data_IF_680238338440
#
_entry.id   IF_680238338440
#
_cell.length_a   1.000
_cell.length_b   1.000
_cell.length_c   1.000
_cell.angle_alpha   90.00
_cell.angle_beta   90.00
_cell.angle_gamma   90.00
#
_symmetry.space_group_name_H-M   'P 1'
#
loop_
_entity.id
_entity.type
_entity.pdbx_description
1 polymer ?
#
# COMPACT_ATOMS: atom_id res chain seq x y z
N UNK A 1 9.46 28.72 27.22
CA UNK A 1 9.99 28.58 25.75
C UNK A 1 8.75 27.91 24.58
N UNK A 2 8.31 28.65 23.34
CA UNK A 2 7.75 28.20 22.72
C UNK A 2 6.79 27.72 22.12
N UNK A 3 5.56 27.22 22.24
CA UNK A 3 5.07 26.16 21.22
C UNK A 3 5.66 25.79 20.32
N UNK A 4 5.42 26.85 19.03
CA UNK A 4 6.38 26.61 17.79
C UNK A 4 7.10 25.34 17.61
N UNK A 5 8.40 25.43 18.60
CA UNK A 5 9.49 24.84 18.36
C UNK A 5 9.56 23.03 18.70
N UNK A 6 8.09 22.67 19.47
CA UNK A 6 8.38 21.08 19.58
C UNK A 6 7.27 20.99 18.42
N UNK A 7 6.64 20.87 17.58
CA UNK A 7 6.25 20.67 16.39
C UNK A 7 6.88 20.81 15.22
N UNK A 8 8.37 21.47 15.29
CA UNK A 8 9.36 21.22 13.87
C UNK A 8 10.05 19.78 14.70
N UNK A 9 10.33 19.69 15.87
CA UNK A 9 10.89 18.67 16.29
C UNK A 9 10.25 17.03 15.79
N UNK A 10 9.24 17.17 16.05
CA UNK A 10 7.96 16.09 15.38
C UNK A 10 8.30 15.77 13.89
N UNK A 11 8.31 16.85 13.11
CA UNK A 11 8.42 16.61 11.55
C UNK A 11 9.96 16.20 12.01
N UNK A 12 10.85 16.90 12.38
CA UNK A 12 12.75 16.28 12.22
C UNK A 12 12.21 14.29 12.29
N UNK A 13 11.58 14.17 13.23
CA UNK A 13 11.86 12.65 13.91
C UNK A 13 11.03 11.96 12.66
N UNK A 14 10.24 12.13 11.94
CA UNK A 14 9.06 11.72 11.23
C UNK A 14 10.45 11.48 9.64
N UNK A 15 11.20 12.08 9.46
CA UNK A 15 12.37 12.17 8.43
C UNK A 15 13.50 11.03 8.61
N UNK A 16 13.43 10.45 10.29
CA UNK A 16 14.41 9.34 10.32
C UNK A 16 14.37 8.53 10.31
N UNK A 17 12.79 7.61 10.12
CA UNK A 17 12.29 6.08 9.93
C UNK A 17 11.96 5.88 8.60
N UNK A 18 11.80 6.94 7.89
CA UNK A 18 12.32 6.83 5.74
C UNK A 18 13.53 6.75 5.67
N UNK A 19 14.71 6.96 6.42
CA UNK A 19 16.02 6.77 6.14
C UNK A 19 16.77 4.93 5.71
N UNK A 20 15.85 4.35 6.31
CA UNK A 20 16.60 3.09 6.63
C UNK A 20 15.90 2.31 5.20
N UNK A 21 14.95 2.72 4.64
CA UNK A 21 14.25 2.09 3.11
C UNK A 21 15.25 2.32 2.45
N UNK A 22 15.44 3.84 2.40
CA UNK A 22 16.46 4.13 1.32
C UNK A 22 18.28 3.92 0.94
N UNK A 23 18.24 3.19 1.03
CA UNK A 23 19.82 2.19 1.32
C UNK A 23 19.65 1.27 0.44
N UNK A 24 18.30 1.05 -0.36
CA UNK A 24 18.37 0.16 -1.30
C UNK A 24 17.63 0.49 -2.53
N UNK A 25 18.36 1.85 -2.96
CA UNK A 25 17.56 2.38 -3.99
C UNK A 25 18.40 2.13 -5.26
N UNK A 26 18.89 0.87 -6.02
CA UNK A 26 19.03 0.68 -7.05
C UNK A 26 18.66 -0.75 -7.26
N UNK A 27 17.62 -1.60 -6.96
CA UNK A 27 17.03 -2.45 -7.68
C UNK A 27 16.16 -1.74 -8.75
N UNK A 28 16.42 -2.24 -9.68
CA UNK A 28 15.50 -1.69 -11.21
C UNK A 28 14.03 -2.78 -11.10
N UNK A 29 12.73 -2.00 -11.60
CA UNK A 29 11.63 -2.39 -10.93
C UNK A 29 11.33 -3.97 -10.95
N UNK A 30 12.12 -4.28 -12.44
CA UNK A 30 11.76 -5.38 -12.65
C UNK A 30 12.17 -6.73 -11.67
N UNK A 31 13.04 -6.01 -10.67
CA UNK A 31 13.93 -7.23 -10.06
C UNK A 31 13.24 -6.84 -8.53
N UNK A 32 12.43 -5.83 -8.52
CA UNK A 32 11.68 -5.81 -6.87
C UNK A 32 10.15 -6.72 -7.33
N UNK A 33 9.80 -6.66 -8.67
CA UNK A 33 8.75 -7.43 -9.24
C UNK A 33 8.92 -8.84 -9.51
N UNK A 34 10.11 -9.15 -10.03
CA UNK A 34 10.76 -11.05 -9.74
C UNK A 34 10.97 -11.37 -8.21
N UNK A 35 11.43 -10.12 -7.65
CA UNK A 35 11.52 -10.57 -6.43
C UNK A 35 9.93 -10.91 -5.34
N UNK A 36 9.25 -9.74 -5.74
CA UNK A 36 8.20 -9.77 -4.79
C UNK A 36 7.30 -11.73 -5.36
N UNK A 37 7.28 -11.62 -6.70
CA UNK A 37 6.40 -12.87 -7.48
C UNK A 37 7.47 -14.42 -6.76
N UNK A 38 8.80 -13.97 -6.75
CA UNK A 38 9.61 -15.01 -6.22
C UNK A 38 9.30 -15.61 -4.76
N UNK A 39 8.75 -14.57 -3.83
CA UNK A 39 9.01 -14.82 -2.45
C UNK A 39 7.46 -14.82 -2.12
N UNK A 40 6.30 -13.92 -2.63
CA UNK A 40 4.73 -14.03 -2.44
C UNK A 40 4.48 -15.05 -1.50
N UNK A 41 4.92 -16.35 -1.84
CA UNK A 41 4.08 -17.27 -1.55
C UNK A 41 4.65 -17.90 -0.19
N UNK A 42 6.20 -17.19 0.50
CA UNK A 42 6.67 -17.25 1.41
C UNK A 42 6.32 -15.94 2.66
N UNK A 43 5.19 -15.42 2.46
CA UNK A 43 4.97 -14.13 3.16
C UNK A 43 4.57 -14.87 4.27
N UNK A 44 4.50 -14.36 5.61
CA UNK A 44 4.16 -15.00 6.87
C UNK A 44 3.23 -14.08 7.62
N UNK A 45 3.35 -12.93 7.49
CA UNK A 45 3.00 -11.74 8.30
C UNK A 45 2.00 -10.79 7.00
N UNK A 46 1.07 -10.15 7.81
CA UNK A 46 0.38 -9.12 6.91
C UNK A 46 -0.14 -8.19 8.03
N UNK A 47 0.32 -6.91 7.87
CA UNK A 47 -0.04 -5.44 8.81
C UNK A 47 -0.91 -4.39 8.11
N UNK A 48 -1.70 -4.06 8.29
CA UNK A 48 -2.55 -3.04 8.25
C UNK A 48 -2.32 -1.93 9.02
N UNK A 49 -2.15 -0.60 8.46
CA UNK A 49 -1.72 1.16 9.17
C UNK A 49 -2.89 1.67 9.04
N UNK A 50 -3.65 2.08 9.83
CA UNK A 50 -4.40 3.32 9.09
C UNK A 50 -3.75 4.96 9.97
N UNK A 51 -2.95 5.63 9.26
CA UNK A 51 -2.01 6.35 9.73
C UNK A 51 -0.99 5.56 9.86
N UNK A 52 -0.24 5.92 11.14
CA UNK A 52 0.95 5.62 12.24
C UNK A 52 0.16 4.14 13.20
N UNK A 53 -1.32 3.81 13.15
CA UNK A 53 -1.67 2.93 13.93
C UNK A 53 -1.86 1.74 13.29
N UNK A 54 -1.45 0.58 13.85
CA UNK A 54 -1.53 -0.99 13.05
C UNK A 54 -2.94 -1.25 13.47
N UNK A 55 -3.62 -1.24 13.22
CA UNK A 55 -4.95 -1.84 12.85
C UNK A 55 -5.47 -3.28 12.66
N UNK A 56 -4.78 -3.83 12.24
CA UNK A 56 -4.60 -5.79 11.88
C UNK A 56 -3.45 -6.21 11.55
N UNK A 57 -3.27 -7.41 11.78
CA UNK A 57 -2.27 -8.04 11.86
C UNK A 57 -2.63 -9.71 11.50
N UNK A 58 -2.16 -10.20 10.20
CA UNK A 58 -2.80 -11.59 9.72
C UNK A 58 -1.34 -12.48 10.10
N UNK A 59 -1.22 -13.52 10.51
CA UNK A 59 -0.35 -14.16 10.59
C UNK A 59 0.23 -15.72 10.51
N UNK A 60 1.09 -16.24 9.68
CA UNK A 60 0.95 -17.84 9.24
C UNK A 60 0.02 -17.82 8.56
N UNK A 61 -0.89 -18.82 8.84
CA UNK A 61 -1.71 -19.34 8.07
C UNK A 61 -3.07 -18.31 7.76
N UNK A 62 -3.31 -17.29 8.67
CA UNK A 62 -4.11 -15.79 8.27
C UNK A 62 -3.77 -15.48 7.16
N UNK A 63 -2.22 -14.97 7.48
CA UNK A 63 -1.98 -14.10 6.28
C UNK A 63 -1.92 -14.95 4.77
N UNK A 64 -1.56 -16.46 5.20
CA UNK A 64 -2.10 -16.80 4.08
C UNK A 64 -3.34 -17.04 2.92
N UNK A 65 -4.27 -16.31 3.46
CA UNK A 65 -5.65 -16.38 3.24
C UNK A 65 -5.71 -14.63 2.50
N UNK A 66 -4.67 -14.12 3.02
CA UNK A 66 -4.99 -12.72 1.82
C UNK A 66 -3.80 -12.54 0.79
N UNK A 67 -3.01 -13.29 1.00
CA UNK A 67 -1.57 -13.18 -0.12
C UNK A 67 -2.15 -13.73 -1.71
N UNK A 68 -1.91 -12.78 -2.23
CA UNK A 68 -2.06 -12.88 -4.00
C UNK A 68 -1.96 -13.94 -5.05
N UNK A 69 -2.05 -15.06 -5.54
CA UNK A 69 -1.54 -15.64 -6.26
C UNK A 69 -0.65 -15.42 -7.84
N UNK A 70 -0.80 -13.97 -7.77
CA UNK A 70 -0.29 -13.18 -8.57
C UNK A 70 0.35 -11.72 -8.43
N UNK A 71 0.45 -11.24 -7.33
CA UNK A 71 0.88 -9.81 -6.81
C UNK A 71 1.34 -9.27 -7.71
N UNK A 72 0.92 -7.83 -8.05
CA UNK A 72 1.95 -7.32 -9.20
C UNK A 72 1.00 -7.52 -10.43
N UNK A 73 0.60 -8.37 -10.81
CA UNK A 73 -0.65 -8.76 -12.08
C UNK A 73 -0.22 -7.86 -12.68
N UNK A 74 -0.53 -6.38 -12.87
CA UNK A 74 -0.75 -5.48 -13.87
C UNK A 74 -0.60 -4.12 -13.00
N UNK A 75 0.58 -3.58 -13.65
CA UNK A 75 0.96 -2.35 -13.04
C UNK A 75 0.63 -0.94 -13.83
N UNK A 76 0.26 0.16 -13.54
CA UNK A 76 0.47 1.22 -14.34
C UNK A 76 0.47 2.72 -13.70
N UNK A 77 1.44 3.47 -14.34
CA UNK A 77 2.04 4.12 -13.98
C UNK A 77 1.05 5.36 -13.73
N UNK A 78 0.80 6.34 -12.63
CA UNK A 78 -0.03 7.16 -12.54
C UNK A 78 0.56 8.67 -12.91
N UNK A 79 -0.12 9.22 -13.65
CA UNK A 79 0.31 10.88 -14.26
C UNK A 79 0.11 11.85 -12.95
N UNK A 80 0.74 12.66 -12.63
CA UNK A 80 0.16 13.61 -11.74
C UNK A 80 -1.10 14.32 -11.23
N UNK A 81 -1.21 14.09 -12.79
CA UNK A 81 -3.25 14.63 -13.27
C UNK A 81 -4.12 13.16 -12.28
N UNK A 82 -3.69 12.11 -12.58
CA UNK A 82 -4.56 10.80 -12.46
C UNK A 82 -4.37 10.59 -10.51
N UNK A 83 -3.67 11.17 -10.55
CA UNK A 83 -2.88 11.27 -8.96
C UNK A 83 -3.77 11.91 -8.21
N UNK A 84 -4.54 12.60 -8.75
CA UNK A 84 -5.49 14.19 -7.92
C UNK A 84 -6.88 13.04 -7.87
N UNK A 85 -7.00 12.56 -8.25
CA UNK A 85 -8.44 12.30 -8.48
C UNK A 85 -8.65 11.12 -7.49
N UNK A 86 -7.30 10.98 -6.45
CA UNK A 86 -7.64 10.11 -4.87
C UNK A 86 -7.53 11.04 -3.84
N UNK A 87 -8.05 11.15 -2.60
CA UNK A 87 -7.37 11.57 -1.65
C UNK A 87 -5.78 11.78 -1.44
N UNK A 88 -5.22 12.32 -0.78
CA UNK A 88 -3.83 12.94 -0.53
C UNK A 88 -3.31 11.94 0.04
N UNK A 89 -3.76 11.62 1.47
CA UNK A 89 -2.98 10.73 2.12
C UNK A 89 -3.96 9.12 1.91
N UNK A 90 -3.08 8.43 2.37
CA UNK A 90 -3.96 6.69 2.33
C UNK A 90 -4.58 6.58 3.42
N UNK A 91 -5.99 5.97 2.85
CA UNK A 91 -6.89 5.31 3.24
C UNK A 91 -6.50 4.23 4.72
N UNK A 92 -5.56 3.23 3.96
CA UNK A 92 -4.80 2.66 4.60
C UNK A 92 -3.29 2.24 3.98
N UNK A 93 -2.33 1.55 4.92
CA UNK A 93 -1.11 1.23 4.60
C UNK A 93 -1.00 -0.37 4.96
N UNK A 94 -0.65 -0.96 3.58
CA UNK A 94 -0.40 -2.56 4.24
C UNK A 94 0.96 -3.16 4.02
N UNK A 95 1.70 -3.65 4.97
CA UNK A 95 2.99 -4.21 4.68
C UNK A 95 3.08 -5.99 4.57
N UNK A 96 3.27 -6.10 3.53
CA UNK A 96 3.98 -7.83 3.38
C UNK A 96 5.33 -8.13 3.92
N UNK A 97 4.95 -9.39 5.00
CA UNK A 97 6.53 -9.70 5.36
C UNK A 97 6.80 -10.80 5.01
N UNK A 98 7.92 -11.15 5.21
CA UNK A 98 8.33 -12.55 5.39
C UNK A 98 9.60 -12.66 6.69
N UNK A 99 9.54 -12.90 7.87
CA UNK A 99 10.46 -13.61 9.09
C UNK A 99 10.60 -11.86 9.75
N UNK A 100 9.06 -10.87 9.77
CA UNK A 100 9.11 -9.89 10.18
C UNK A 100 9.65 -8.62 9.42
N UNK A 101 10.52 -9.11 8.00
CA UNK A 101 10.82 -8.17 7.53
C UNK A 101 10.22 -7.67 6.16
N UNK A 102 9.74 -6.37 5.90
CA UNK A 102 8.92 -5.85 4.78
C UNK A 102 9.64 -6.53 3.56
N UNK A 103 8.37 -7.52 2.77
CA UNK A 103 8.92 -7.76 0.98
C UNK A 103 8.36 -6.60 0.43
N UNK A 104 6.92 -6.34 0.55
CA UNK A 104 6.61 -5.18 -0.20
C UNK A 104 5.19 -4.21 0.78
N UNK A 105 4.89 -2.97 0.27
CA UNK A 105 4.21 -2.55 0.72
C UNK A 105 3.22 -1.49 -0.41
N UNK A 106 2.51 -1.56 0.04
CA UNK A 106 1.22 -0.69 -0.46
C UNK A 106 -0.23 0.50 0.09
N UNK A 107 -0.12 1.65 -0.70
CA UNK A 107 -1.22 2.02 0.22
C UNK A 107 -2.39 2.02 -0.93
N UNK A 108 -3.25 2.10 -0.08
CA UNK A 108 -5.05 1.76 0.11
C UNK A 108 -5.23 3.18 -0.41
N UNK A 109 -5.84 3.71 -2.00
CA UNK A 109 -5.79 5.16 -1.73
C UNK A 109 -7.39 5.20 -2.00
N UNK A 110 -8.37 6.02 -1.60
CA UNK A 110 -9.31 6.58 -1.75
C UNK A 110 -9.46 7.56 -3.04
N UNK A 111 -10.55 6.77 -3.87
CA UNK A 111 -11.44 7.43 -4.76
C UNK A 111 -12.08 9.15 -4.18
N UNK A 112 -11.27 10.34 -4.93
CA UNK A 112 -12.10 11.50 -4.34
C UNK A 112 -12.86 12.33 -5.45
N UNK A 113 -12.88 11.66 -6.50
CA UNK A 113 -12.96 12.05 -7.61
C UNK A 113 -13.50 11.16 -8.85
N UNK A 114 -14.51 10.46 -8.48
CA UNK A 114 -15.12 9.52 -9.24
C UNK A 114 -15.21 9.65 -11.00
N UNK A 115 -16.14 10.70 -11.12
CA UNK A 115 -16.46 11.54 -12.58
C UNK A 115 -15.36 11.71 -13.64
N UNK A 116 -13.88 11.70 -13.24
CA UNK A 116 -12.74 11.55 -13.66
C UNK A 116 -11.86 10.81 -14.32
N UNK A 117 -12.17 9.18 -13.36
CA UNK A 117 -11.63 8.19 -13.42
C UNK A 117 -12.16 7.55 -15.13
N UNK A 118 -11.07 7.80 -15.61
CA UNK A 118 -10.86 6.65 -16.89
C UNK A 118 -11.66 5.29 -16.89
N UNK A 119 -11.72 4.75 -18.38
CA UNK A 119 -12.35 3.17 -17.68
C UNK A 119 -11.46 2.22 -18.02
N UNK A 120 -10.14 2.36 -17.67
CA UNK A 120 -9.07 1.74 -17.26
C UNK A 120 -8.76 1.89 -15.53
N UNK A 121 -8.82 2.68 -15.40
CA UNK A 121 -8.49 3.51 -13.73
C UNK A 121 -9.99 2.96 -12.78
N UNK A 122 -10.97 2.91 -13.75
CA UNK A 122 -12.49 2.25 -13.18
C UNK A 122 -12.35 0.73 -13.18
N UNK A 123 -11.58 -0.24 -13.61
CA UNK A 123 -11.03 -1.21 -13.98
C UNK A 123 -10.19 -1.92 -12.43
N UNK A 124 -9.45 -0.95 -12.44
CA UNK A 124 -8.31 -0.73 -11.24
C UNK A 124 -9.02 -0.53 -9.61
N UNK A 125 -9.84 0.29 -9.33
CA UNK A 125 -10.29 0.26 -8.30
C UNK A 125 -11.61 -0.56 -8.19
N UNK A 126 -11.47 -0.64 -6.96
CA UNK A 126 -12.52 -1.72 -5.91
C UNK A 126 -13.71 -1.26 -4.73
N UNK A 127 -14.27 -1.68 -4.77
CA UNK A 127 -15.52 -1.33 -3.65
C UNK A 127 -15.13 -2.08 -2.43
N UNK A 128 -15.24 -1.24 -1.16
CA UNK A 128 -15.17 -1.13 -0.04
C UNK A 128 -16.77 -1.06 0.70
N UNK A 129 -17.57 -1.25 0.88
CA UNK A 129 -18.50 -0.59 1.93
C UNK A 129 -19.32 0.57 1.04
N UNK A 130 -18.98 1.89 1.31
CA UNK A 130 -19.69 3.35 0.55
C UNK A 130 -18.59 3.85 -0.08
N UNK A 131 -17.39 3.25 -0.17
CA UNK A 131 -16.35 3.54 -1.01
C UNK A 131 -15.37 3.24 -2.22
N UNK A 132 -14.72 3.89 -2.43
CA UNK A 132 -14.10 3.22 -4.12
C UNK A 132 -12.33 3.24 -3.47
N UNK A 133 -11.92 2.27 -3.68
CA UNK A 133 -10.13 2.42 -3.35
C UNK A 133 -9.63 1.89 -4.78
N UNK A 134 -7.86 2.21 -4.77
CA UNK A 134 -6.82 1.47 -5.36
C UNK A 134 -5.96 1.15 -4.84
N UNK A 135 -5.51 0.30 -4.97
CA UNK A 135 -3.89 -0.27 -4.57
C UNK A 135 -2.79 0.52 -5.20
N UNK A 136 -2.35 1.25 -4.12
CA UNK A 136 -0.43 1.97 -5.16
C UNK A 136 0.21 1.46 -4.28
N UNK A 137 1.38 0.98 -5.18
CA UNK A 137 2.73 0.50 -4.82
C UNK A 137 3.46 1.48 -4.53
N UNK A 138 3.74 2.05 -3.38
CA UNK A 138 4.21 3.45 -2.95
C UNK A 138 5.41 3.39 -3.23
N UNK A 139 6.53 2.13 -3.63
CA UNK A 139 7.80 2.05 -3.66
C UNK A 139 8.54 2.92 -5.41
N UNK A 140 7.38 2.32 -5.97
CA UNK A 140 7.49 2.22 -7.53
C UNK A 140 6.57 3.30 -8.30
N UNK A 141 5.89 3.73 -7.75
CA UNK A 141 4.65 5.20 -7.58
C UNK A 141 3.54 4.78 -8.51
N UNK A 142 3.26 3.54 -8.77
CA UNK A 142 2.07 3.12 -9.61
C UNK A 142 1.19 2.15 -9.03
N UNK A 143 -0.38 2.42 -9.21
CA UNK A 143 -1.51 1.45 -9.53
C UNK A 143 -1.38 0.42 -9.84
N UNK A 144 -1.91 -0.48 -9.06
CA UNK A 144 -1.63 -2.24 -8.89
C UNK A 144 -3.65 -2.53 -9.40
N UNK A 145 -3.42 -3.72 -10.11
CA UNK A 145 -4.61 -3.93 -10.77
C UNK A 145 -5.84 -4.39 -9.55
N UNK A 146 -6.55 -4.66 -9.45
CA UNK A 146 -7.64 -5.47 -8.38
C UNK A 146 -6.87 -6.69 -8.02
N UNK A 147 -6.64 -6.79 -6.37
CA UNK A 147 -6.34 -7.77 -6.54
C UNK A 147 -7.88 -8.01 -5.06
N UNK A 148 -8.62 -9.04 -5.43
CA UNK A 148 -9.32 -9.78 -4.84
C UNK A 148 -8.74 -10.05 -3.31
N UNK A 149 -8.46 -10.57 -3.05
CA UNK A 149 -7.65 -10.73 -1.75
C UNK A 149 -7.11 -9.60 -0.80
N UNK A 150 -6.45 -8.67 -1.59
CA UNK A 150 -6.88 -7.55 -0.63
C UNK A 150 -7.72 -6.67 -0.46
N UNK A 151 -9.12 -6.67 -1.08
CA UNK A 151 -10.36 -6.59 -0.75
C UNK A 151 -10.68 -7.35 -0.09
N UNK A 152 -10.69 -8.70 0.25
CA UNK A 152 -11.32 -9.38 0.95
C UNK A 152 -10.69 -8.70 2.66
N UNK A 153 -9.09 -8.73 2.66
CA UNK A 153 -8.73 -8.54 3.61
C UNK A 153 -9.36 -7.38 4.71
N UNK A 154 -9.60 -6.36 3.59
CA UNK A 154 -9.69 -4.60 4.13
C UNK A 154 -11.25 -4.96 4.02
N UNK A 155 -11.66 -5.89 3.61
CA UNK A 155 -13.54 -6.49 4.21
C UNK A 155 -13.59 -6.90 5.63
N UNK A 156 -12.74 -7.62 5.37
CA UNK A 156 -12.67 -8.48 7.02
C UNK A 156 -12.03 -7.33 7.98
N UNK A 157 -11.04 -6.67 7.86
CA UNK A 157 -10.85 -5.98 8.86
C UNK A 157 -12.10 -4.95 9.44
N UNK A 158 -13.03 -4.29 8.59
CA UNK A 158 -14.02 -3.25 8.67
C UNK A 158 -14.81 -4.05 8.99
N UNK A 159 -15.10 -5.30 9.48
CA UNK A 159 -16.24 -6.08 9.99
C UNK A 159 -16.05 -6.57 11.52
#
# INVERSE_FOLDING_TARGET
MTKRRWRLIIFAAILLIGIFVMQSREKNEKESISLILDQAAKIDSIEIFQGEQPVFRAINGEAKNFVEKYPLSHVKKLSKKERTFFEEEPAYHIVYKIKDKPLYEVDILKVAISSELSEELQQMVFPIGDGHYMIYWTQEKKALEQSTNTQRLLETYQH
#
